data_IF_022216992630
#
_entry.id   IF_022216992630
#
_cell.length_a   1.000
_cell.length_b   1.000
_cell.length_c   1.000
_cell.angle_alpha   90.00
_cell.angle_beta   90.00
_cell.angle_gamma   90.00
#
_symmetry.space_group_name_H-M   'P 1'
#
loop_
_entity.id
_entity.type
_entity.pdbx_description
1 polymer ?
#
# COMPACT_ATOMS: atom_id res chain seq x y z
N UNK A 1 55.06 7.56 -21.06
CA UNK A 1 54.63 7.18 -22.73
C UNK A 1 53.41 6.36 -22.20
N UNK A 2 51.98 6.95 -22.49
CA UNK A 2 50.73 6.08 -22.36
C UNK A 2 50.08 5.59 -23.35
N UNK A 3 49.96 3.90 -23.41
CA UNK A 3 49.05 3.56 -23.94
C UNK A 3 47.39 3.53 -24.13
N UNK A 4 46.54 3.75 -24.68
CA UNK A 4 45.94 4.39 -24.89
C UNK A 4 44.71 3.42 -24.44
N UNK A 5 43.77 3.62 -23.71
CA UNK A 5 42.62 3.31 -23.10
C UNK A 5 41.50 3.40 -24.37
N UNK A 6 41.28 1.71 -25.04
CA UNK A 6 40.17 1.71 -26.02
C UNK A 6 38.82 2.15 -25.57
N UNK A 7 38.70 2.97 -26.34
CA UNK A 7 37.13 3.24 -26.35
C UNK A 7 36.58 2.61 -27.76
N UNK A 8 35.70 2.08 -27.27
CA UNK A 8 34.67 1.34 -28.04
C UNK A 8 33.82 2.18 -28.69
N UNK A 9 33.79 2.79 -29.55
CA UNK A 9 33.72 3.78 -30.77
C UNK A 9 32.39 3.53 -31.76
N UNK A 10 32.03 1.80 -31.25
CA UNK A 10 31.22 1.20 -32.43
C UNK A 10 30.25 0.46 -31.66
N UNK A 11 29.57 1.00 -30.27
CA UNK A 11 28.34 0.72 -29.85
C UNK A 11 27.76 -0.53 -29.74
N UNK A 12 29.00 -1.52 -29.28
CA UNK A 12 28.35 -2.75 -29.19
C UNK A 12 28.83 -3.49 -27.94
N UNK A 13 28.84 -2.71 -27.00
CA UNK A 13 29.10 -2.71 -25.74
C UNK A 13 28.03 -3.84 -25.15
N UNK A 14 28.10 -4.49 -23.71
CA UNK A 14 27.53 -5.96 -23.55
C UNK A 14 26.15 -6.05 -23.91
N UNK A 15 25.19 -6.30 -25.00
CA UNK A 15 23.91 -6.34 -24.91
C UNK A 15 23.20 -7.85 -24.63
N UNK A 16 22.58 -7.48 -23.01
CA UNK A 16 22.33 -8.88 -22.64
C UNK A 16 22.21 -8.21 -20.96
N UNK A 17 21.19 -9.14 -19.96
CA UNK A 17 20.98 -8.88 -18.74
C UNK A 17 22.30 -9.31 -18.45
N UNK A 18 23.08 -9.01 -17.50
CA UNK A 18 24.19 -9.25 -16.30
C UNK A 18 23.58 -10.25 -15.14
N UNK A 19 22.52 -10.27 -15.02
CA UNK A 19 21.91 -11.00 -14.27
C UNK A 19 20.66 -12.03 -13.90
N UNK A 20 21.12 -13.18 -14.04
CA UNK A 20 19.87 -14.54 -14.60
C UNK A 20 18.84 -13.76 -14.12
N UNK A 21 17.36 -13.96 -14.33
CA UNK A 21 15.90 -13.68 -13.99
C UNK A 21 15.76 -14.82 -12.45
N UNK A 22 16.51 -14.90 -11.98
CA UNK A 22 16.28 -16.51 -10.77
C UNK A 22 16.79 -15.95 -9.81
N UNK A 23 17.83 -14.62 -9.65
CA UNK A 23 18.13 -14.23 -8.58
C UNK A 23 16.87 -13.78 -7.31
N UNK A 24 16.78 -13.63 -5.91
CA UNK A 24 15.39 -13.07 -5.68
C UNK A 24 15.44 -11.86 -5.73
N UNK A 25 14.64 -11.14 -6.73
CA UNK A 25 14.91 -10.01 -7.35
C UNK A 25 13.64 -9.45 -7.00
N UNK A 26 14.23 -8.51 -6.18
CA UNK A 26 13.47 -6.82 -5.34
C UNK A 26 11.67 -7.21 -5.80
N UNK A 27 11.13 -7.38 -4.73
CA UNK A 27 9.83 -7.00 -4.48
C UNK A 27 9.33 -5.56 -5.31
N UNK A 28 8.78 -5.80 -6.00
CA UNK A 28 7.82 -4.05 -6.81
C UNK A 28 7.65 -3.26 -5.46
N UNK A 29 7.30 -2.11 -5.75
CA UNK A 29 6.80 -0.99 -4.83
C UNK A 29 5.24 -1.52 -4.65
N UNK A 30 4.37 -1.88 -5.78
CA UNK A 30 3.42 -2.31 -5.36
C UNK A 30 2.94 -4.12 -4.57
N UNK A 31 4.24 -4.63 -4.33
CA UNK A 31 4.00 -5.75 -3.83
C UNK A 31 4.21 -5.36 -2.96
N UNK A 32 5.28 -4.89 -2.29
CA UNK A 32 5.75 -4.39 -0.99
C UNK A 32 4.64 -3.48 -0.24
N UNK A 33 4.25 -2.80 -1.28
CA UNK A 33 2.18 -2.05 -0.73
C UNK A 33 1.93 -2.92 -0.39
N UNK A 34 1.38 -3.83 -0.34
CA UNK A 34 0.40 -5.07 -0.84
C UNK A 34 0.66 -5.93 0.26
N UNK A 35 2.19 -6.17 0.63
CA UNK A 35 2.73 -7.11 1.62
C UNK A 35 2.34 -5.97 2.93
N UNK A 36 2.79 -4.71 2.67
CA UNK A 36 2.26 -3.66 4.14
C UNK A 36 0.79 -3.92 4.41
N UNK A 37 -0.16 -3.77 3.15
CA UNK A 37 -1.43 -3.54 4.05
C UNK A 37 -1.98 -5.04 4.47
N UNK A 38 -1.32 -6.23 4.06
CA UNK A 38 -1.69 -7.99 4.55
C UNK A 38 -1.60 -7.49 5.89
N UNK A 39 0.13 -6.95 5.97
CA UNK A 39 0.70 -7.32 7.28
C UNK A 39 -0.18 -6.37 8.60
N UNK A 40 -0.60 -5.39 8.05
CA UNK A 40 -1.38 -4.44 9.00
C UNK A 40 -3.21 -5.00 9.40
N UNK A 41 -3.64 -5.51 8.05
CA UNK A 41 -4.59 -6.15 8.23
C UNK A 41 -4.84 -7.68 9.13
N UNK A 42 -3.36 -8.24 9.00
CA UNK A 42 -3.69 -9.73 9.74
C UNK A 42 -3.35 -9.06 11.38
N UNK A 43 -2.31 -7.45 12.00
CA UNK A 43 -2.61 -7.29 12.80
C UNK A 43 -3.72 -6.93 13.41
N UNK A 44 -5.09 -6.61 12.59
CA UNK A 44 -6.38 -5.95 13.14
C UNK A 44 -7.19 -7.05 13.38
N UNK A 45 -6.86 -8.20 12.35
CA UNK A 45 -7.44 -9.22 12.50
C UNK A 45 -7.58 -10.18 14.26
N UNK A 46 -6.25 -9.89 14.41
CA UNK A 46 -5.80 -10.90 15.57
C UNK A 46 -6.81 -10.24 16.69
N UNK A 47 -7.33 -8.62 16.83
CA UNK A 47 -7.90 -8.24 18.11
C UNK A 47 -9.38 -8.38 17.64
N UNK A 48 -9.90 -8.31 16.31
CA UNK A 48 -10.77 -8.02 15.43
C UNK A 48 -11.40 -9.51 14.95
N UNK A 49 -10.73 -10.54 15.16
CA UNK A 49 -11.31 -11.57 13.70
C UNK A 49 -12.73 -12.18 13.53
N UNK A 50 -13.25 -11.84 14.94
CA UNK A 50 -14.93 -12.12 14.70
C UNK A 50 -15.59 -10.88 13.96
N UNK A 51 -15.31 -9.90 13.93
CA UNK A 51 -16.22 -8.38 13.46
C UNK A 51 -15.56 -8.42 12.03
N UNK A 52 -14.18 -8.59 11.98
CA UNK A 52 -13.55 -8.37 10.46
C UNK A 52 -13.95 -9.85 9.67
N UNK A 53 -14.40 -10.90 9.70
CA UNK A 53 -14.65 -12.45 9.23
C UNK A 53 -15.04 -12.15 8.13
N UNK A 54 -16.10 -10.86 7.85
CA UNK A 54 -16.85 -10.70 6.55
C UNK A 54 -16.45 -9.07 5.88
N UNK A 55 -14.97 -8.70 6.22
CA UNK A 55 -14.78 -7.71 5.47
C UNK A 55 -13.76 -8.26 4.41
N UNK A 56 -13.37 -7.97 3.19
CA UNK A 56 -12.94 -8.34 2.44
C UNK A 56 -11.85 -7.14 2.38
N UNK A 57 -10.93 -6.89 2.22
CA UNK A 57 -9.34 -5.72 2.58
C UNK A 57 -9.31 -6.09 0.93
N UNK A 58 -9.15 -5.24 -0.20
CA UNK A 58 -8.43 -4.34 -1.23
C UNK A 58 -7.40 -3.68 -1.19
N UNK A 59 -6.34 -3.83 -2.11
CA UNK A 59 -5.89 -2.89 -2.44
C UNK A 59 -5.70 -2.38 -4.04
N UNK A 60 -6.38 -1.19 -4.45
CA UNK A 60 -6.11 -0.28 -5.87
C UNK A 60 -5.03 0.62 -5.82
N UNK A 61 -5.13 0.68 -7.60
CA UNK A 61 -4.09 1.92 -7.76
C UNK A 61 -4.53 3.15 -7.58
N UNK A 62 -5.79 3.68 -8.08
CA UNK A 62 -6.54 5.00 -8.13
C UNK A 62 -7.61 4.79 -7.70
N UNK A 63 -8.60 5.82 -7.02
CA UNK A 63 -10.14 5.37 -7.04
C UNK A 63 -11.01 6.26 -8.32
N UNK A 64 -11.82 5.46 -8.96
CA UNK A 64 -12.72 6.21 -10.23
C UNK A 64 -13.02 7.64 -9.38
N UNK A 65 -12.38 8.43 -9.82
CA UNK A 65 -13.04 9.97 -9.44
C UNK A 65 -13.77 10.85 -11.16
N UNK A 66 -14.80 11.23 -11.04
CA UNK A 66 -15.26 11.67 -11.94
C UNK A 66 -14.48 13.28 -12.38
N UNK A 67 -14.18 13.54 -13.64
CA UNK A 67 -13.81 14.77 -14.53
C UNK A 67 -13.81 16.20 -13.45
N UNK A 68 -14.60 16.62 -12.91
CA UNK A 68 -15.11 17.65 -12.32
C UNK A 68 -15.49 17.81 -10.79
N UNK A 69 -14.87 16.71 -10.24
CA UNK A 69 -14.38 16.28 -8.37
C UNK A 69 -13.60 17.09 -8.39
N UNK A 70 -14.21 18.35 -7.27
CA UNK A 70 -13.24 19.13 -6.50
C UNK A 70 -12.19 19.04 -5.41
N UNK A 71 -12.90 17.67 -4.56
CA UNK A 71 -12.49 16.95 -3.55
C UNK A 71 -11.15 16.44 -3.27
N UNK A 72 -10.72 16.00 -2.19
CA UNK A 72 -9.63 15.05 -2.16
C UNK A 72 -9.87 14.13 -2.54
N UNK A 73 -8.99 13.29 -2.99
CA UNK A 73 -8.17 12.45 -4.08
C UNK A 73 -8.28 11.29 -2.19
N UNK A 74 -9.50 10.36 -2.38
CA UNK A 74 -9.87 9.65 -1.18
C UNK A 74 -8.68 8.43 -1.09
N UNK A 75 -7.95 8.18 0.24
CA UNK A 75 -6.95 7.12 0.53
C UNK A 75 -7.33 5.53 0.55
N UNK A 76 -8.43 5.70 0.84
CA UNK A 76 -9.81 4.17 1.50
C UNK A 76 -11.06 4.57 0.91
N UNK A 77 -11.44 3.34 0.59
CA UNK A 77 -13.06 3.35 0.49
C UNK A 77 -13.77 2.19 1.27
N UNK A 78 -14.65 2.46 2.07
CA UNK A 78 -15.32 1.39 2.86
C UNK A 78 -16.52 1.13 1.86
N UNK A 79 -17.22 -0.16 0.98
CA UNK A 79 -18.27 0.08 0.92
C UNK A 79 -19.43 -1.31 0.87
N UNK A 80 -20.14 -0.98 1.25
CA UNK A 80 -21.61 -1.68 2.12
C UNK A 80 -21.57 -2.85 1.27
N UNK A 81 -21.70 -4.06 2.30
CA UNK A 81 -21.91 -5.71 1.71
C UNK A 81 -23.10 -5.45 1.48
N UNK A 82 -23.37 -5.56 0.01
CA UNK A 82 -24.85 -5.67 -0.28
C UNK A 82 -25.01 -6.51 -1.61
N UNK A 83 -26.74 -7.55 -1.43
CA UNK A 83 -26.80 -8.46 -1.93
C UNK A 83 -25.93 -10.00 -1.42
N UNK A 84 -25.37 -10.55 -0.67
CA UNK A 84 -24.62 -11.32 -0.23
C UNK A 84 -22.85 -11.23 -0.44
N UNK A 85 -22.83 -9.87 -1.05
CA UNK A 85 -21.37 -9.69 -1.14
C UNK A 85 -20.86 -9.18 0.42
N UNK A 86 -19.63 -9.37 0.74
CA UNK A 86 -19.00 -8.70 2.10
C UNK A 86 -18.90 -7.14 2.06
N UNK A 87 -18.64 -6.58 3.21
CA UNK A 87 -18.23 -5.13 3.47
C UNK A 87 -16.87 -5.09 2.81
N UNK A 88 -16.57 -4.21 1.80
CA UNK A 88 -15.22 -4.09 1.17
C UNK A 88 -14.24 -2.60 1.49
N UNK A 89 -13.42 -2.88 2.22
CA UNK A 89 -12.51 -2.12 2.26
C UNK A 89 -10.89 -1.96 1.27
N UNK A 90 -11.12 -0.79 0.37
CA UNK A 90 -10.14 -0.49 -0.17
C UNK A 90 -9.15 0.10 0.30
N UNK A 91 -7.68 -0.20 -0.32
CA UNK A 91 -6.94 1.32 -0.20
C UNK A 91 -6.53 1.24 -1.52
N UNK A 92 -6.67 2.68 -1.82
CA UNK A 92 -5.65 3.40 -3.24
C UNK A 92 -4.07 3.38 -2.75
N UNK A 93 -3.34 2.76 -3.24
CA UNK A 93 -1.64 2.81 -2.99
C UNK A 93 -1.36 4.46 -3.82
N UNK A 94 -1.95 4.67 -5.03
CA UNK A 94 -0.97 6.19 -5.80
C UNK A 94 -1.54 7.09 -4.80
N UNK A 95 -2.74 7.14 -4.20
CA UNK A 95 -2.91 8.42 -3.81
C UNK A 95 -1.93 8.68 -2.26
N UNK A 96 -2.41 7.26 -1.60
CA UNK A 96 -0.73 6.94 -0.14
C UNK A 96 0.37 7.36 -0.59
N UNK A 97 0.79 6.59 -1.52
CA UNK A 97 2.00 7.06 -2.50
C UNK A 97 2.66 8.57 -2.37
N UNK A 98 1.55 9.07 -2.77
CA UNK A 98 2.24 10.61 -3.28
C UNK A 98 1.94 11.54 -2.25
N UNK A 99 1.44 11.36 -0.85
CA UNK A 99 0.92 11.49 0.32
C UNK A 99 2.39 11.77 1.04
N UNK A 100 3.11 10.37 1.24
CA UNK A 100 4.22 9.96 1.85
C UNK A 100 5.50 10.39 1.48
N UNK A 101 6.39 10.92 2.38
CA UNK A 101 8.02 10.48 1.74
C UNK A 101 8.59 9.24 2.43
N UNK A 102 8.37 8.26 1.31
CA UNK A 102 9.25 7.15 1.96
C UNK A 102 8.38 6.28 2.64
N UNK A 103 8.88 4.74 2.54
CA UNK A 103 8.70 3.27 3.18
C UNK A 103 7.91 3.87 4.81
N UNK A 104 8.40 4.40 5.52
CA UNK A 104 7.84 4.67 7.15
C UNK A 104 6.66 5.44 6.99
N UNK A 105 6.51 6.43 6.14
CA UNK A 105 5.59 7.01 6.35
C UNK A 105 4.30 6.64 5.42
N UNK A 106 4.72 5.96 4.43
CA UNK A 106 3.55 4.67 3.57
C UNK A 106 2.85 3.84 4.43
N UNK A 107 3.84 3.28 5.92
CA UNK A 107 3.35 2.35 6.74
C UNK A 107 2.16 2.80 7.73
N UNK A 108 2.72 4.05 8.05
CA UNK A 108 2.25 4.54 8.74
C UNK A 108 0.66 5.10 8.39
N UNK A 109 0.95 5.27 7.31
CA UNK A 109 -0.32 6.16 6.43
C UNK A 109 -1.26 5.10 6.63
N UNK A 110 -1.40 3.59 5.68
CA UNK A 110 -1.63 2.43 5.50
C UNK A 110 -2.36 2.03 7.07
N UNK A 111 -1.48 2.12 8.21
CA UNK A 111 -1.80 2.05 9.03
C UNK A 111 -2.83 2.85 10.16
N UNK A 112 -2.98 3.81 9.51
CA UNK A 112 -4.09 4.96 10.52
C UNK A 112 -5.22 4.82 9.44
N UNK A 113 -4.92 4.87 8.05
CA UNK A 113 -6.22 4.66 7.26
C UNK A 113 -6.54 3.67 7.64
N UNK A 114 -6.43 2.52 8.08
CA UNK A 114 -7.03 0.62 8.32
C UNK A 114 -7.89 0.90 9.38
N UNK A 115 -6.82 1.61 10.03
CA UNK A 115 -7.56 1.39 11.73
C UNK A 115 -8.90 2.75 11.58
N UNK A 116 -8.93 3.41 10.61
CA UNK A 116 -10.30 4.75 11.00
C UNK A 116 -10.82 3.77 10.16
N UNK A 117 -10.93 3.23 8.37
CA UNK A 117 -12.06 2.36 8.03
C UNK A 117 -12.52 1.63 9.11
N UNK A 118 -11.91 0.90 9.93
CA UNK A 118 -12.36 -0.37 10.91
C UNK A 118 -13.04 0.18 11.68
N UNK A 119 -12.70 1.50 12.10
CA UNK A 119 -13.23 2.00 13.10
C UNK A 119 -14.64 2.65 12.96
N UNK A 120 -14.57 3.88 11.91
CA UNK A 120 -16.06 3.56 10.98
C UNK A 120 -16.88 3.07 10.99
N UNK A 121 -16.66 1.41 10.23
CA UNK A 121 -17.11 0.45 10.32
C UNK A 121 -18.11 -0.23 11.19
N UNK A 122 -16.96 -0.49 12.29
CA UNK A 122 -17.60 -0.79 13.70
C UNK A 122 -18.46 0.20 14.44
N UNK A 123 -18.21 1.76 13.89
CA UNK A 123 -19.19 2.84 14.85
C UNK A 123 -18.09 2.68 16.57
N UNK A 124 -16.61 2.89 16.31
CA UNK A 124 -15.85 3.07 17.31
C UNK A 124 -14.83 4.09 17.23
N UNK A 125 -14.17 4.56 18.20
CA UNK A 125 -13.24 5.19 17.98
C UNK A 125 -11.89 4.83 17.39
N UNK A 126 -10.90 5.39 16.60
CA UNK A 126 -9.70 4.74 16.14
C UNK A 126 -8.46 4.00 17.18
N UNK A 127 -8.97 4.95 18.63
CA UNK A 127 -7.74 4.51 19.93
C UNK A 127 -8.78 3.04 20.12
N UNK A 128 -9.92 3.24 20.16
CA UNK A 128 -10.54 1.90 20.68
C UNK A 128 -10.04 0.45 19.51
N UNK A 129 -9.83 1.16 18.41
CA UNK A 129 -9.66 0.03 17.39
C UNK A 129 -8.20 -0.85 17.80
N UNK A 130 -6.97 0.36 17.61
CA UNK A 130 -5.63 0.13 18.10
C UNK A 130 -5.11 0.98 18.79
N UNK A 131 -5.11 1.12 20.49
CA UNK A 131 -4.13 2.37 21.34
C UNK A 131 -3.15 2.23 20.81
N UNK A 132 -2.16 2.29 19.63
CA UNK A 132 -1.14 2.90 19.31
C UNK A 132 -1.54 4.45 17.90
N UNK A 133 -2.47 4.49 17.42
CA UNK A 133 -2.95 5.27 16.92
C UNK A 133 -2.83 6.75 17.29
N UNK A 134 -2.93 6.87 18.14
CA UNK A 134 -2.40 8.64 18.52
C UNK A 134 -0.85 8.55 18.83
N UNK A 135 -0.32 7.12 19.10
CA UNK A 135 1.52 7.26 19.35
C UNK A 135 2.41 7.35 18.02
N UNK A 136 3.11 8.33 18.22
CA UNK A 136 4.06 8.72 16.92
C UNK A 136 4.86 7.40 17.22
N UNK A 137 5.28 6.79 16.58
CA UNK A 137 6.44 5.70 15.97
C UNK A 137 7.23 6.52 15.91
N UNK A 138 8.05 6.15 17.34
CA UNK A 138 9.58 6.50 17.65
C UNK A 138 10.19 5.98 16.58
#
# INVERSE_FOLDING_TARGET
MAGARRRDRHGRGVRGPLTPPQAPVTRSRAERFDDLVHDEVGRLGQRWGRELAQVEFAVEEVPDVEPDFDGPVPLGLTSPGAGGRPVRIVVFRRPVEARAVGEREVARLVRDLLVEEVADLLGLSPESVDPSYDTPDD
#
